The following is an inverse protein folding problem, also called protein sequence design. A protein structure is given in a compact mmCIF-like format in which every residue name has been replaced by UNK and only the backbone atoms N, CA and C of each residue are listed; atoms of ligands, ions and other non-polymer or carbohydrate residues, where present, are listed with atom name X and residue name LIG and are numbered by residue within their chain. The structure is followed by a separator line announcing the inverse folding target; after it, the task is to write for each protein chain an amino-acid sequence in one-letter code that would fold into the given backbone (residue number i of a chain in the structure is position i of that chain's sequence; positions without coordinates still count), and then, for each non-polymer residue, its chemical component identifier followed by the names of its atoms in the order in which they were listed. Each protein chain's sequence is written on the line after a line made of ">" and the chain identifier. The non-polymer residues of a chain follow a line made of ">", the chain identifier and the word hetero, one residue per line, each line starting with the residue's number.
data_IF_905033048443
#
_entry.id   IF_905033048443
#
_cell.length_a   1.000
_cell.length_b   1.000
_cell.length_c   1.000
_cell.angle_alpha   90.00
_cell.angle_beta   90.00
_cell.angle_gamma   90.00
#
_symmetry.space_group_name_H-M   'P 1'
#
loop_
_entity.id
_entity.type
_entity.pdbx_description
1 polymer ?
#
# COMPACT_ATOMS: atom_id res chain seq x y z
N UNK A 1 26.24 -3.64 14.57
CA UNK A 1 26.47 -3.59 12.36
C UNK A 1 24.68 -3.58 12.11
N UNK A 2 24.05 -2.64 12.17
CA UNK A 2 22.29 -3.02 11.29
C UNK A 2 23.09 -3.83 10.43
N UNK A 3 22.44 -5.13 10.00
CA UNK A 3 22.20 -5.61 9.04
C UNK A 3 21.31 -5.06 7.93
N UNK A 4 22.21 -5.24 6.71
CA UNK A 4 21.76 -4.46 5.74
C UNK A 4 19.99 -4.76 5.34
N UNK A 5 19.90 -6.14 5.34
CA UNK A 5 18.70 -6.67 4.89
C UNK A 5 17.31 -6.28 6.13
N UNK A 6 17.85 -6.35 7.41
CA UNK A 6 17.08 -5.61 8.31
C UNK A 6 16.33 -4.17 7.99
N UNK A 7 17.44 -3.15 7.32
CA UNK A 7 17.32 -2.22 7.28
C UNK A 7 15.94 -1.66 5.98
N UNK A 8 16.13 -2.56 4.80
CA UNK A 8 15.52 -2.99 4.00
C UNK A 8 13.95 -3.26 4.57
N UNK A 9 13.96 -4.27 5.10
CA UNK A 9 12.79 -4.75 5.55
C UNK A 9 11.78 -3.44 5.96
N UNK A 10 12.88 -3.08 7.03
CA UNK A 10 12.07 -1.71 7.81
C UNK A 10 11.40 -0.62 6.91
N UNK A 11 12.56 -0.26 5.70
CA UNK A 11 12.00 0.85 4.85
C UNK A 11 10.37 0.04 4.35
N UNK A 12 10.56 -0.98 4.06
CA UNK A 12 9.36 -1.61 3.20
C UNK A 12 8.15 -1.36 4.20
N UNK A 13 8.33 -2.00 5.64
CA UNK A 13 7.12 -2.23 6.14
C UNK A 13 6.82 -0.50 6.52
N UNK A 14 7.50 0.62 6.54
CA UNK A 14 7.02 2.07 6.60
C UNK A 14 5.98 2.20 5.17
N UNK A 15 7.27 1.93 3.85
CA UNK A 15 5.81 2.21 3.03
C UNK A 15 4.84 1.77 2.70
N UNK A 16 4.77 0.55 3.16
CA UNK A 16 3.23 -0.16 3.26
C UNK A 16 2.14 0.58 4.52
N UNK A 17 2.85 0.72 5.78
CA UNK A 17 2.09 1.38 6.48
C UNK A 17 1.65 2.75 5.89
N UNK A 18 2.51 3.20 5.02
CA UNK A 18 2.08 5.09 4.79
C UNK A 18 1.16 4.45 3.39
N UNK A 19 1.48 3.45 2.51
CA UNK A 19 0.01 3.42 1.16
C UNK A 19 -0.79 3.16 2.30
N UNK A 20 -1.00 2.10 2.93
CA UNK A 20 -2.23 1.98 3.58
C UNK A 20 -3.36 3.37 4.45
N UNK A 21 -2.44 3.96 4.92
CA UNK A 21 -3.08 5.51 5.72
C UNK A 21 -3.75 6.01 4.41
N UNK A 22 -2.73 6.01 3.19
CA UNK A 22 -2.99 7.06 2.02
C UNK A 22 -4.54 6.58 1.28
N UNK A 23 -4.08 5.14 1.40
CA UNK A 23 -5.73 4.81 1.06
C UNK A 23 -6.74 4.77 1.67
N UNK A 24 -6.76 4.74 3.11
CA UNK A 24 -7.82 5.05 4.07
C UNK A 24 -8.22 6.72 3.91
N UNK A 25 -7.20 7.17 3.87
CA UNK A 25 -7.57 8.79 3.96
C UNK A 25 -8.61 9.41 2.40
N UNK A 26 -7.88 9.14 1.40
CA UNK A 26 -8.20 8.83 -0.29
C UNK A 26 -9.53 8.93 -0.49
N UNK A 27 -9.93 7.28 0.18
CA UNK A 27 -11.19 6.68 -0.01
C UNK A 27 -12.24 7.10 1.20
N UNK A 28 -11.47 7.56 2.31
CA UNK A 28 -12.13 7.64 3.45
C UNK A 28 -13.12 6.40 4.08
N UNK A 29 -12.04 5.11 4.34
CA UNK A 29 -12.55 3.95 4.29
C UNK A 29 -11.56 3.27 5.73
N UNK A 30 -11.93 2.47 6.65
CA UNK A 30 -11.31 2.36 7.79
C UNK A 30 -9.89 1.41 7.24
N UNK A 31 -9.48 1.91 8.28
CA UNK A 31 -7.90 1.36 8.58
C UNK A 31 -6.92 -0.17 7.89
N UNK A 32 -8.32 -1.06 8.74
CA UNK A 32 -8.86 -2.38 8.09
C UNK A 32 -9.20 -2.76 6.91
N UNK A 33 -10.08 -1.75 6.09
CA UNK A 33 -10.53 -1.94 5.06
C UNK A 33 -9.21 -1.67 4.29
N UNK A 34 -8.71 -0.95 4.88
CA UNK A 34 -7.63 0.03 3.82
C UNK A 34 -6.33 -1.83 3.49
N UNK A 35 -6.00 -2.13 4.68
CA UNK A 35 -5.07 -3.42 4.78
C UNK A 35 -5.25 -4.40 3.60
N UNK A 36 -6.76 -4.62 4.11
CA UNK A 36 -6.81 -5.86 3.50
C UNK A 36 -7.16 -5.68 1.67
N UNK A 37 -7.35 -4.19 1.29
CA UNK A 37 -7.22 -3.77 0.13
C UNK A 37 -5.59 -3.98 -0.62
N UNK A 38 -4.64 -3.25 0.25
CA UNK A 38 -3.05 -3.21 -0.06
C UNK A 38 -2.51 -4.68 -0.12
N UNK A 39 -3.01 -5.64 0.93
CA UNK A 39 -2.62 -7.13 0.89
C UNK A 39 -2.77 -8.04 -0.04
N UNK A 40 -4.38 -7.68 -0.36
CA UNK A 40 -5.24 -8.09 -2.07
C UNK A 40 -4.74 -7.48 -3.23
N UNK A 41 -3.63 -6.79 -3.75
CA UNK A 41 -3.11 -6.14 -4.23
C UNK A 41 -1.88 -6.35 -5.41
N UNK A 42 -2.09 -6.45 -6.61
CA UNK A 42 -0.47 -6.70 -7.39
C UNK A 42 0.51 -5.36 -6.76
N UNK A 43 0.33 -4.58 -5.97
CA UNK A 43 1.17 -3.53 -5.53
C UNK A 43 1.99 -3.95 -4.63
N UNK A 44 1.14 -4.67 -3.60
CA UNK A 44 1.72 -5.49 -2.54
C UNK A 44 2.60 -6.56 -3.00
N UNK A 45 2.18 -7.29 -4.38
CA UNK A 45 3.52 -8.05 -4.73
C UNK A 45 4.04 -7.30 -5.58
N UNK A 46 4.31 -6.38 -6.23
CA UNK A 46 5.36 -5.90 -6.30
C UNK A 46 6.58 -5.51 -5.52
N UNK A 47 6.12 -4.48 -4.30
CA UNK A 47 6.61 -3.70 -3.05
C UNK A 47 7.69 -4.69 -2.55
N UNK A 48 6.88 -6.45 -2.58
CA UNK A 48 7.58 -7.51 -1.75
C UNK A 48 8.52 -8.10 -2.81
N UNK A 49 8.81 -8.14 -4.09
CA UNK A 49 9.36 -8.37 -4.73
C UNK A 49 10.67 -7.11 -5.62
N UNK A 50 10.56 -6.34 -4.76
CA UNK A 50 11.81 -5.25 -4.95
C UNK A 50 11.28 -4.96 -6.39
N UNK A 51 10.39 -4.73 -7.24
CA UNK A 51 10.13 -4.73 -8.85
C UNK A 51 10.29 -3.22 -8.84
N UNK A 52 11.55 -3.17 -10.35
CA UNK A 52 11.34 -1.53 -10.86
C UNK A 52 12.03 -0.61 -9.57
N UNK A 53 12.20 -0.55 -8.42
CA UNK A 53 12.65 0.48 -7.64
C UNK A 53 11.34 1.11 -6.72
N UNK A 54 10.37 0.03 -7.11
CA UNK A 54 9.08 0.84 -6.53
C UNK A 54 8.74 1.32 -5.11
N UNK A 55 9.46 0.74 -4.25
CA UNK A 55 10.09 0.59 -2.58
C UNK A 55 10.71 2.39 -2.51
N UNK A 56 10.85 3.11 -3.52
CA UNK A 56 11.35 4.72 -3.70
C UNK A 56 10.15 5.22 -3.84
N UNK A 57 9.01 4.61 -4.33
CA UNK A 57 7.95 5.94 -4.92
C UNK A 57 7.35 6.60 -3.48
N UNK A 58 6.52 7.55 -3.77
CA UNK A 58 5.98 8.23 -2.89
C UNK A 58 4.83 7.03 -2.81
N UNK A 59 4.18 6.89 -1.51
CA UNK A 59 3.35 6.26 -0.84
C UNK A 59 1.84 6.92 -1.48
N UNK A 60 1.63 7.88 -1.64
CA UNK A 60 0.50 8.51 -2.06
C UNK A 60 0.32 8.42 -3.40
N UNK A 61 1.02 8.38 -4.30
CA UNK A 61 0.86 8.21 -5.64
C UNK A 61 0.82 6.64 -6.02
N UNK A 62 1.60 5.87 -5.15
CA UNK A 62 1.37 4.63 -5.28
C UNK A 62 -0.04 3.88 -5.09
N UNK A 63 -0.08 4.92 -3.85
CA UNK A 63 -2.31 4.43 -3.38
C UNK A 63 -3.11 5.03 -4.49
N UNK A 64 -2.61 6.33 -5.04
CA UNK A 64 -3.56 6.91 -6.14
C UNK A 64 -3.34 5.65 -7.61
N UNK A 65 -2.14 5.07 -7.83
CA UNK A 65 -1.77 4.41 -9.29
C UNK A 65 -3.00 3.03 -9.00
N UNK A 66 -3.05 2.50 -7.32
CA UNK A 66 -3.89 1.56 -7.21
C UNK A 66 -5.33 1.49 -7.14
N UNK A 67 -5.66 2.93 -7.15
CA UNK A 67 -7.24 3.01 -6.74
C UNK A 67 -7.81 3.21 -8.57
N UNK A 68 -6.91 3.86 -9.40
CA UNK A 68 -6.68 3.62 -10.81
C UNK A 68 -6.85 2.35 -10.91
N UNK A 69 -5.82 1.55 -10.94
CA UNK A 69 -5.18 0.39 -11.90
C UNK A 69 -6.45 -0.59 -11.22
N UNK A 70 -6.47 -0.66 -10.06
CA UNK A 70 -7.78 -2.21 -9.19
C UNK A 70 -8.57 -1.64 -9.07
N UNK A 71 -9.48 -0.54 -9.53
CA UNK A 71 -10.96 0.04 -9.32
C UNK A 71 -11.70 -1.26 -8.65
N UNK A 72 -11.87 -2.72 -8.56
CA UNK A 72 -12.82 -3.48 -8.33
C UNK A 72 -12.55 -3.46 -6.54
N UNK A 73 -11.33 -3.71 -5.88
CA UNK A 73 -11.26 -3.50 -4.71
C UNK A 73 -12.14 -2.16 -3.78
N UNK A 74 -12.48 -0.95 -4.90
CA UNK A 74 -12.88 -0.24 -4.00
C UNK A 74 -14.62 -0.10 -4.46
N UNK A 75 -14.94 -0.96 -5.30
CA UNK A 75 -16.55 -1.16 -5.62
C UNK A 75 -17.23 -1.32 -4.46
N UNK A 76 -17.18 -2.18 -3.73
CA UNK A 76 -18.42 -2.14 -2.46
C UNK A 76 -18.00 -1.85 -1.39
N UNK A 77 -16.00 -1.04 -0.84
CA UNK A 77 -16.88 -0.94 0.38
C UNK A 77 -17.43 0.46 0.96
N UNK A 78 -18.61 0.70 1.52
CA UNK A 78 -18.73 2.19 1.94
C UNK A 78 -17.97 2.13 2.72
N UNK A 79 -18.53 3.70 3.01
CA UNK A 79 -18.06 4.57 4.30
C UNK A 79 -19.12 3.84 5.26
N UNK A 80 -18.15 3.50 6.56
CA UNK A 80 -19.21 3.13 7.90
C UNK A 80 -19.73 1.90 7.85
N UNK A 81 -19.15 0.99 8.54
CA UNK A 81 -20.25 0.44 9.37
C UNK A 81 -19.37 0.37 10.83
#
# INVERSE_FOLDING_TARGET
>A
MVDKKQLEDFYKENLEEDIIDEISKLKGIELRNACDIYYSSKLAEQISNDSFGIENMDAKYLAEDLIENEPEFFINRKKND
#
